data_IF_476949505990
#
_entry.id   IF_476949505990
#
_cell.length_a   1.000
_cell.length_b   1.000
_cell.length_c   1.000
_cell.angle_alpha   90.00
_cell.angle_beta   90.00
_cell.angle_gamma   90.00
#
_symmetry.space_group_name_H-M   'P 1'
#
loop_
_entity.id
_entity.type
_entity.pdbx_description
1 polymer ?
#
# COMPACT_ATOMS: atom_id res chain seq x y z
N UNK A 1 -8.87 -21.96 39.71
CA UNK A 1 -7.90 -21.88 38.40
C UNK A 1 -8.61 -20.77 37.63
N UNK A 2 -7.51 -20.21 36.87
CA UNK A 2 -7.96 -19.00 35.88
C UNK A 2 -8.72 -19.63 34.94
N UNK A 3 -9.91 -19.15 34.28
CA UNK A 3 -10.90 -19.77 33.76
C UNK A 3 -11.12 -18.61 32.62
N UNK A 4 -10.82 -17.38 32.67
CA UNK A 4 -10.77 -16.15 31.62
C UNK A 4 -9.11 -16.50 31.28
N UNK A 5 -9.32 -16.78 29.45
CA UNK A 5 -8.15 -16.72 28.76
C UNK A 5 -7.57 -15.02 28.31
N UNK A 6 -8.36 -13.98 28.57
CA UNK A 6 -7.95 -12.77 28.41
C UNK A 6 -6.89 -12.34 29.81
N UNK A 7 -7.45 -12.86 30.49
CA UNK A 7 -6.73 -12.82 32.05
C UNK A 7 -5.46 -13.24 32.01
N UNK A 8 -5.47 -14.88 31.56
CA UNK A 8 -3.97 -15.47 31.34
C UNK A 8 -3.44 -14.64 30.70
N UNK A 9 -3.37 -14.19 29.60
CA UNK A 9 -2.57 -13.79 28.42
C UNK A 9 -2.44 -12.47 29.22
N UNK A 10 -3.41 -11.53 30.29
CA UNK A 10 -2.64 -10.54 30.85
C UNK A 10 -1.05 -10.82 31.70
N UNK A 11 -1.67 -11.92 32.47
CA UNK A 11 -0.53 -12.82 33.43
C UNK A 11 0.63 -13.18 32.97
N UNK A 12 0.58 -13.49 31.55
CA UNK A 12 1.76 -14.17 30.68
C UNK A 12 2.31 -13.17 30.04
N UNK A 13 1.41 -11.87 29.89
CA UNK A 13 2.77 -10.53 28.68
C UNK A 13 3.14 -10.11 30.32
N UNK A 14 2.35 -9.73 31.72
CA UNK A 14 3.20 -8.94 32.66
C UNK A 14 4.66 -9.55 32.89
N UNK A 15 4.58 -11.21 33.25
CA UNK A 15 6.18 -11.73 33.44
C UNK A 15 6.62 -11.13 32.34
N UNK A 16 6.48 -11.65 30.97
CA UNK A 16 7.21 -11.82 30.25
C UNK A 16 8.10 -10.60 30.03
N UNK A 17 7.26 -8.91 30.29
CA UNK A 17 7.57 -7.69 30.32
C UNK A 17 8.26 -7.54 31.54
N UNK A 18 8.19 -8.08 32.70
CA UNK A 18 8.83 -7.93 34.04
C UNK A 18 10.13 -8.47 33.75
N UNK A 19 10.46 -10.09 33.13
CA UNK A 19 11.48 -10.44 32.65
C UNK A 19 12.56 -9.70 31.27
N UNK A 20 11.91 -8.80 30.76
CA UNK A 20 12.70 -8.32 29.84
C UNK A 20 13.31 -6.54 31.01
N UNK A 21 12.48 -6.46 31.57
CA UNK A 21 13.16 -5.18 32.03
C UNK A 21 13.70 -5.27 33.12
N UNK A 22 13.99 -6.56 34.00
CA UNK A 22 14.87 -7.56 34.92
C UNK A 22 16.34 -7.40 33.75
N UNK A 23 16.39 -7.64 32.86
CA UNK A 23 17.48 -7.37 31.96
C UNK A 23 17.70 -6.21 31.04
N UNK A 24 16.94 -4.88 31.82
CA UNK A 24 17.54 -3.87 31.07
C UNK A 24 17.04 -3.70 29.75
N UNK A 25 16.12 -4.20 29.40
CA UNK A 25 15.51 -4.24 27.92
C UNK A 25 13.73 -3.79 28.24
N UNK A 26 13.31 -2.59 27.07
CA UNK A 26 12.27 -2.03 27.16
C UNK A 26 11.49 -3.23 26.63
N UNK A 27 10.15 -4.11 27.00
CA UNK A 27 9.31 -4.37 26.22
C UNK A 27 8.47 -4.07 25.04
N UNK A 28 8.54 -5.20 23.84
CA UNK A 28 7.82 -4.34 23.14
C UNK A 28 6.74 -5.07 22.29
N UNK A 29 4.98 -4.45 22.55
CA UNK A 29 4.21 -5.38 22.08
C UNK A 29 3.33 -4.58 20.74
N UNK A 30 2.60 -5.75 21.01
CA UNK A 30 1.50 -5.72 19.72
C UNK A 30 0.81 -4.83 20.54
N UNK A 31 -0.51 -4.24 19.78
CA UNK A 31 -1.78 -3.48 20.51
C UNK A 31 -2.65 -4.66 21.31
N UNK A 32 -2.90 -5.60 20.78
CA UNK A 32 -3.03 -6.60 21.42
C UNK A 32 -3.22 -7.19 22.66
N UNK A 33 -1.94 -7.00 23.11
CA UNK A 33 -1.75 -7.25 24.68
C UNK A 33 -1.93 -5.48 25.59
N UNK A 34 -2.29 -5.22 25.08
CA UNK A 34 -2.93 -3.46 25.99
C UNK A 34 -4.35 -3.32 25.96
N UNK A 35 -4.79 -4.46 25.26
CA UNK A 35 -6.54 -4.24 25.22
C UNK A 35 -7.15 -4.16 26.49
N UNK A 36 -6.89 -4.60 27.62
CA UNK A 36 -7.15 -4.46 29.00
C UNK A 36 -6.67 -3.78 29.72
N UNK A 37 -5.81 -3.16 29.19
CA UNK A 37 -4.86 -2.03 29.98
C UNK A 37 -4.15 -2.19 31.21
N UNK A 38 -3.97 -3.51 31.32
CA UNK A 38 -3.41 -3.88 32.65
C UNK A 38 -1.71 -4.10 32.38
N UNK A 39 -1.39 -3.84 31.50
CA UNK A 39 0.10 -4.18 31.27
C UNK A 39 0.87 -2.70 31.54
N UNK A 40 2.12 -2.67 32.12
CA UNK A 40 2.61 -1.53 32.17
C UNK A 40 2.97 -0.15 31.06
N UNK A 41 2.78 0.92 31.22
CA UNK A 41 3.34 2.16 30.26
C UNK A 41 4.15 2.38 30.09
N UNK A 42 5.29 1.32 30.73
CA UNK A 42 7.06 1.46 30.16
C UNK A 42 6.83 0.54 28.69
N UNK A 43 6.12 -0.31 29.05
CA UNK A 43 5.76 -1.26 27.23
C UNK A 43 5.61 -0.16 26.05
N UNK A 44 6.64 -0.22 24.73
CA UNK A 44 6.16 0.37 23.99
C UNK A 44 5.28 -0.71 22.67
N UNK A 45 4.11 0.18 22.54
CA UNK A 45 3.16 -0.30 21.54
C UNK A 45 3.34 -0.16 19.80
N UNK A 46 3.49 -1.35 19.47
CA UNK A 46 3.55 -1.71 17.88
C UNK A 46 1.52 -1.66 17.27
N UNK A 47 0.85 -0.06 17.21
CA UNK A 47 -0.73 -0.58 16.79
C UNK A 47 -0.40 -0.78 15.39
N UNK A 48 -0.62 -1.79 14.99
CA UNK A 48 -0.89 -2.62 13.51
C UNK A 48 -2.23 -2.37 13.00
N UNK A 49 -3.73 -2.90 13.98
CA UNK A 49 -5.11 -3.74 13.38
C UNK A 49 -5.27 -2.69 12.98
N UNK A 50 -5.28 -1.66 12.93
CA UNK A 50 -6.08 -0.62 12.38
C UNK A 50 -5.31 1.28 13.22
N UNK A 51 -6.25 2.17 12.65
CA UNK A 51 -6.01 3.78 13.18
C UNK A 51 -6.52 3.76 14.26
N UNK A 52 -7.82 2.93 14.85
CA UNK A 52 -8.66 2.41 15.90
C UNK A 52 -7.69 2.01 16.77
N UNK A 53 -7.12 1.19 16.63
CA UNK A 53 -6.21 0.43 17.65
C UNK A 53 -5.13 1.17 18.52
N UNK A 54 -4.22 2.02 16.89
CA UNK A 54 -3.23 2.87 17.68
C UNK A 54 -3.93 3.95 18.28
N UNK A 55 -5.09 4.61 18.29
CA UNK A 55 -5.91 5.78 19.20
C UNK A 55 -6.33 5.21 20.58
N UNK A 56 -7.00 3.71 20.38
CA UNK A 56 -6.70 3.17 21.87
C UNK A 56 -5.82 3.19 23.00
N UNK A 57 -4.54 2.84 22.25
CA UNK A 57 -3.29 2.67 22.54
C UNK A 57 -2.63 3.63 23.23
N UNK A 58 -2.70 4.84 22.26
CA UNK A 58 -2.11 5.99 22.65
C UNK A 58 -3.46 6.92 23.99
N UNK A 59 -4.44 6.83 23.82
CA UNK A 59 -5.67 7.28 24.80
C UNK A 59 -5.17 6.63 26.19
N UNK A 60 -4.79 5.50 26.16
CA UNK A 60 -4.40 4.61 27.22
C UNK A 60 -3.25 5.01 27.99
N UNK A 61 -2.06 5.60 27.68
CA UNK A 61 -0.63 6.22 27.82
C UNK A 61 0.48 5.65 27.55
N UNK A 62 -0.21 4.49 26.22
CA UNK A 62 0.96 3.68 25.94
C UNK A 62 1.60 4.74 24.96
N UNK A 63 3.10 4.83 25.36
CA UNK A 63 3.88 5.13 23.52
C UNK A 63 3.50 4.16 22.86
N UNK A 64 3.47 4.30 21.53
CA UNK A 64 2.94 3.51 20.42
C UNK A 64 3.80 4.45 18.70
N UNK A 65 4.14 2.99 18.52
CA UNK A 65 4.51 3.05 16.69
C UNK A 65 3.34 3.01 16.19
N UNK A 66 2.79 4.27 15.21
CA UNK A 66 1.83 3.86 14.75
C UNK A 66 1.86 3.38 13.19
N UNK A 67 1.64 2.14 12.95
CA UNK A 67 1.61 1.42 11.64
C UNK A 67 0.40 0.49 11.45
N UNK A 68 -0.61 1.04 11.36
CA UNK A 68 -2.02 0.83 10.65
C UNK A 68 -1.82 -0.15 9.76
N UNK A 69 -2.04 -1.68 9.15
CA UNK A 69 -1.99 -2.22 7.96
C UNK A 69 -3.02 -1.77 7.27
N UNK A 70 -3.92 -0.91 7.04
CA UNK A 70 -4.59 -0.52 6.00
C UNK A 70 -4.26 1.00 5.74
N UNK A 71 -2.72 1.52 5.92
CA UNK A 71 -1.81 2.14 5.62
C UNK A 71 -0.48 1.93 5.66
N UNK A 72 0.32 0.91 6.31
CA UNK A 72 1.55 0.73 6.38
C UNK A 72 2.20 -0.37 6.47
N UNK A 73 1.41 -1.48 5.76
CA UNK A 73 2.15 -2.69 5.86
C UNK A 73 1.95 -2.81 3.41
N UNK A 74 3.40 -3.30 3.72
CA UNK A 74 3.42 -2.82 2.48
C UNK A 74 3.48 -4.19 2.03
N UNK A 75 3.17 -5.05 1.81
CA UNK A 75 2.48 -6.56 1.48
C UNK A 75 1.20 -6.60 0.86
N UNK A 76 0.81 -5.26 1.54
CA UNK A 76 -0.73 -5.38 0.42
C UNK A 76 -0.41 -4.82 -0.89
N UNK A 77 -1.12 -5.07 -1.67
CA UNK A 77 -1.52 -4.72 -3.32
C UNK A 77 -1.83 -3.51 -3.48
N UNK A 78 -1.33 -2.93 -4.44
CA UNK A 78 -1.31 -1.56 -4.75
C UNK A 78 -2.25 -0.97 -5.41
N UNK A 79 -2.68 -2.25 -6.13
CA UNK A 79 -3.96 -2.28 -7.30
C UNK A 79 -4.83 -3.82 -6.77
N UNK A 80 -6.62 -3.52 -7.78
CA UNK A 80 -6.80 -4.84 -7.44
C UNK A 80 -6.21 -5.98 -8.33
N UNK A 81 -5.23 -5.71 -9.32
CA UNK A 81 -4.82 -6.85 -10.34
C UNK A 81 -3.42 -6.48 -10.35
N UNK A 82 -2.72 -6.19 -9.11
CA UNK A 82 -1.52 -6.49 -8.83
C UNK A 82 -1.02 -7.74 -7.63
N UNK A 83 -0.03 -8.49 -7.92
CA UNK A 83 0.53 -9.05 -6.76
C UNK A 83 0.27 -8.54 -5.47
N UNK A 84 0.07 -9.35 -4.12
CA UNK A 84 0.05 -8.75 -2.64
C UNK A 84 -1.19 -9.31 -1.69
N UNK A 85 -1.23 -9.21 -0.33
CA UNK A 85 -2.52 -9.59 0.34
C UNK A 85 -3.04 -8.39 0.08
N UNK A 86 -4.48 -8.60 0.51
CA UNK A 86 -5.62 -7.57 0.27
C UNK A 86 -6.53 -7.42 1.68
N UNK A 87 -6.40 -8.19 2.68
CA UNK A 87 -6.81 -8.43 3.64
C UNK A 87 -6.96 -6.81 4.75
N UNK A 88 -6.03 -6.22 4.59
CA UNK A 88 -5.95 -5.12 5.49
C UNK A 88 -6.20 -3.70 4.61
N UNK A 89 -6.30 -3.77 3.19
CA UNK A 89 -6.49 -2.86 1.81
C UNK A 89 -5.91 -2.83 1.25
N UNK A 90 -6.04 -2.44 -0.41
CA UNK A 90 -5.21 -2.08 -1.17
C UNK A 90 -5.00 -0.85 -1.41
N UNK A 91 -3.81 0.07 -1.90
CA UNK A 91 -3.38 1.06 -2.05
C UNK A 91 -2.20 1.27 -2.09
N UNK A 92 -1.54 2.40 -2.78
CA UNK A 92 -0.09 2.44 -3.20
C UNK A 92 0.14 4.34 -2.73
N UNK A 93 1.23 4.64 -3.02
CA UNK A 93 1.73 6.09 -1.96
C UNK A 93 0.95 7.18 -1.69
N UNK A 94 -0.20 7.18 -2.89
CA UNK A 94 -0.85 8.47 -2.51
C UNK A 94 -1.97 8.29 -1.10
N UNK A 95 -1.98 6.99 -0.62
CA UNK A 95 -2.85 6.63 0.42
C UNK A 95 -2.14 6.37 1.35
N UNK A 96 -0.95 6.08 1.38
CA UNK A 96 0.26 6.03 2.46
C UNK A 96 0.47 7.89 2.68
N UNK A 97 0.58 8.38 1.87
CA UNK A 97 1.10 9.69 1.63
C UNK A 97 -0.24 10.89 2.39
N UNK A 98 -1.40 10.52 2.18
CA UNK A 98 -2.84 10.77 2.62
C UNK A 98 -3.09 10.44 4.31
N UNK A 99 -1.96 9.74 5.09
CA UNK A 99 -2.16 9.38 5.90
C UNK A 99 -2.16 10.86 7.03
N UNK A 100 -2.97 11.44 7.86
CA UNK A 100 -2.95 12.71 8.35
C UNK A 100 -3.27 12.79 10.12
N UNK A 101 -2.55 12.74 11.06
CA UNK A 101 -2.88 12.47 12.43
C UNK A 101 -4.06 12.93 12.74
N UNK A 102 -4.35 13.85 12.54
CA UNK A 102 -5.46 14.96 12.72
C UNK A 102 -6.60 14.69 12.01
N UNK A 103 -6.92 14.20 11.08
CA UNK A 103 -7.99 13.66 10.27
C UNK A 103 -8.48 11.97 11.24
N UNK A 104 -7.34 11.20 11.48
CA UNK A 104 -7.76 10.45 12.06
C UNK A 104 -7.91 10.26 13.42
N UNK A 105 -8.39 11.33 14.33
CA UNK A 105 -8.14 11.73 15.21
C UNK A 105 -7.31 11.58 16.69
N UNK A 106 -6.18 11.93 16.08
CA UNK A 106 -5.13 12.01 16.86
C UNK A 106 -5.17 13.19 17.80
N UNK A 107 -5.47 14.03 18.65
CA UNK A 107 -5.42 15.23 19.66
C UNK A 107 -4.37 15.16 19.98
N UNK A 108 -4.17 16.32 20.53
CA UNK A 108 -2.93 16.87 21.32
C UNK A 108 -2.39 15.52 22.55
N UNK A 109 -3.50 15.04 23.14
CA UNK A 109 -2.96 13.72 23.90
C UNK A 109 -2.98 12.69 23.73
N UNK A 110 -3.08 11.88 22.45
CA UNK A 110 -2.73 11.24 21.84
C UNK A 110 -1.19 11.13 21.17
N UNK A 111 -1.42 12.59 20.72
CA UNK A 111 0.12 12.61 19.73
C UNK A 111 1.02 12.86 21.36
N UNK A 112 1.02 12.55 22.34
CA UNK A 112 1.96 12.88 23.30
C UNK A 112 2.77 11.49 23.21
N UNK A 113 2.28 10.50 22.96
CA UNK A 113 2.27 8.86 23.02
C UNK A 113 2.43 8.34 21.92
N UNK A 114 2.57 9.10 20.80
CA UNK A 114 2.94 8.78 19.17
C UNK A 114 4.83 8.65 19.13
N UNK A 115 5.05 8.02 19.27
CA UNK A 115 6.45 7.70 18.73
C UNK A 115 7.36 8.31 17.69
N UNK A 116 6.36 7.35 16.69
CA UNK A 116 6.82 7.57 15.30
C UNK A 116 6.05 6.74 14.35
N UNK A 117 5.82 6.37 13.28
CA UNK A 117 5.38 5.54 11.94
C UNK A 117 6.37 4.42 11.90
N UNK A 118 5.96 3.54 11.36
CA UNK A 118 6.53 2.25 10.32
C UNK A 118 5.95 1.58 9.78
N UNK A 119 6.35 1.44 8.15
CA UNK A 119 5.83 0.19 7.70
C UNK A 119 6.38 -1.36 8.18
N UNK A 120 5.47 -2.22 7.80
CA UNK A 120 5.63 -3.94 7.42
C UNK A 120 6.12 -4.38 6.33
N UNK A 121 6.40 -4.70 5.76
CA UNK A 121 6.64 -6.26 5.03
C UNK A 121 6.84 -7.57 5.40
N UNK A 122 5.72 -8.15 5.30
CA UNK A 122 5.70 -9.60 5.75
C UNK A 122 5.87 -10.52 4.65
N UNK A 123 7.42 -11.47 4.95
CA UNK A 123 7.99 -12.32 3.98
C UNK A 123 7.35 -13.41 3.07
N UNK A 124 6.28 -13.49 3.68
CA UNK A 124 5.52 -14.09 2.81
C UNK A 124 4.90 -14.19 1.41
N UNK A 125 4.76 -12.51 1.34
CA UNK A 125 4.29 -12.32 -0.03
C UNK A 125 5.65 -12.25 -0.55
N UNK A 126 6.89 -12.41 -0.46
CA UNK A 126 7.98 -12.41 -0.74
C UNK A 126 8.61 -13.51 -1.19
N UNK A 127 8.43 -14.50 -0.42
CA UNK A 127 8.29 -16.30 -0.81
C UNK A 127 7.82 -15.99 -1.59
N UNK A 128 6.64 -15.69 -1.94
CA UNK A 128 5.68 -16.33 -2.91
C UNK A 128 5.99 -16.41 -4.61
N UNK A 129 7.18 -15.48 -4.52
CA UNK A 129 7.35 -14.64 -5.64
C UNK A 129 9.07 -14.56 -6.18
N UNK A 130 9.45 -14.84 -5.33
CA UNK A 130 10.98 -15.54 -5.76
C UNK A 130 10.83 -16.92 -6.24
N UNK A 131 11.99 -17.09 -7.35
CA UNK A 131 12.90 -16.44 -7.87
C UNK A 131 12.25 -15.60 -9.01
N UNK A 132 11.35 -15.62 -9.05
CA UNK A 132 10.30 -15.29 -10.59
C UNK A 132 10.16 -13.74 -10.53
N UNK A 133 10.11 -13.37 -9.48
CA UNK A 133 9.92 -11.78 -9.36
C UNK A 133 11.19 -11.28 -8.44
N UNK A 134 12.63 -11.32 -8.53
CA UNK A 134 13.63 -10.62 -7.56
C UNK A 134 13.75 -9.48 -7.17
N UNK A 135 12.63 -8.34 -7.75
CA UNK A 135 12.54 -7.25 -7.58
C UNK A 135 11.35 -6.92 -6.52
N UNK A 136 10.81 -7.91 -6.64
CA UNK A 136 8.83 -7.60 -5.60
C UNK A 136 9.52 -6.80 -4.60
N UNK A 137 9.84 -7.35 -3.38
CA UNK A 137 10.04 -6.34 -2.64
C UNK A 137 10.46 -4.58 -3.11
N UNK A 138 11.30 -4.32 -3.47
CA UNK A 138 11.93 -3.10 -4.24
C UNK A 138 10.16 -2.30 -4.36
N UNK A 139 9.37 -3.35 -5.55
CA UNK A 139 8.36 -2.59 -6.44
C UNK A 139 7.31 -2.10 -5.44
N UNK A 140 7.50 -3.12 -4.48
CA UNK A 140 6.05 -3.37 -3.22
C UNK A 140 6.71 -2.05 -2.42
N UNK A 141 7.51 -1.59 -1.98
CA UNK A 141 7.80 -0.76 -0.99
C UNK A 141 8.17 0.79 -1.75
N UNK A 142 8.27 0.96 -2.09
CA UNK A 142 8.73 2.11 -3.12
C UNK A 142 7.91 2.30 -4.57
N UNK A 143 7.34 3.19 -4.38
CA UNK A 143 7.91 4.92 -3.47
C UNK A 143 7.00 4.72 -2.22
N UNK A 144 6.20 3.46 -1.97
CA UNK A 144 5.19 3.86 -0.60
C UNK A 144 5.74 4.00 0.92
N UNK A 145 7.59 3.46 0.94
CA UNK A 145 8.30 4.50 1.77
C UNK A 145 8.62 5.76 2.19
N UNK A 146 8.95 6.21 0.53
CA UNK A 146 9.35 7.53 0.70
C UNK A 146 8.11 8.01 1.11
N UNK A 147 6.49 8.46 0.79
CA UNK A 147 5.81 8.94 1.51
C UNK A 147 5.72 8.54 2.47
N UNK A 148 6.06 7.61 3.28
CA UNK A 148 5.87 7.40 4.68
C UNK A 148 6.62 8.36 5.26
N UNK A 149 8.16 8.27 4.67
CA UNK A 149 9.26 9.13 5.11
C UNK A 149 9.08 10.45 5.60
N UNK A 150 8.16 10.70 4.20
CA UNK A 150 7.76 12.17 4.15
C UNK A 150 7.32 12.74 5.42
N UNK A 151 6.18 12.13 5.37
CA UNK A 151 4.47 12.43 6.98
C UNK A 151 5.69 11.71 8.03
N UNK A 152 6.32 11.28 8.19
CA UNK A 152 7.15 11.13 9.38
C UNK A 152 8.07 12.09 9.95
N UNK A 153 8.69 12.61 9.08
CA UNK A 153 9.44 13.69 8.94
C UNK A 153 9.15 14.81 9.33
N UNK A 154 8.17 15.95 7.75
CA UNK A 154 7.54 16.57 8.05
C UNK A 154 6.53 17.20 8.10
N UNK A 155 5.30 16.03 8.35
CA UNK A 155 4.30 16.03 9.04
C UNK A 155 3.69 15.95 7.04
N UNK A 156 2.32 15.97 7.12
CA UNK A 156 1.08 16.08 6.24
C UNK A 156 1.32 17.38 6.00
N UNK A 157 1.90 18.43 5.24
CA UNK A 157 2.05 19.84 5.42
C UNK A 157 1.44 20.51 3.78
N UNK A 158 1.35 19.43 2.39
CA UNK A 158 1.20 20.00 1.19
C UNK A 158 0.39 19.15 0.57
N UNK A 159 -0.08 19.71 -0.19
CA UNK A 159 -1.05 18.70 -1.07
C UNK A 159 -0.85 17.37 -2.31
N UNK A 160 -1.17 16.26 -2.37
CA UNK A 160 -0.24 15.31 -3.31
C UNK A 160 0.27 15.76 -4.24
N UNK A 161 -0.09 16.28 -4.80
CA UNK A 161 -0.02 17.36 -6.78
C UNK A 161 1.73 17.54 -6.14
N UNK A 162 1.90 18.62 -5.20
CA UNK A 162 3.44 19.19 -4.84
C UNK A 162 3.94 18.21 -3.97
N UNK A 163 3.93 16.73 -3.49
CA UNK A 163 4.83 16.06 -3.01
C UNK A 163 5.01 14.87 -4.44
N UNK A 164 3.60 14.82 -5.23
CA UNK A 164 4.23 14.27 -6.17
C UNK A 164 5.30 14.79 -7.60
N UNK A 165 5.80 15.77 -7.57
CA UNK A 165 6.45 16.24 -7.92
C UNK A 165 7.84 16.37 -7.12
N UNK A 166 7.81 16.20 -5.92
CA UNK A 166 9.18 16.28 -5.35
C UNK A 166 9.56 14.68 -5.14
N UNK A 167 8.35 13.48 -5.51
CA UNK A 167 8.61 12.11 -5.54
C UNK A 167 8.95 11.88 -7.14
N UNK A 168 9.35 12.71 -8.29
CA UNK A 168 9.00 12.53 -9.36
C UNK A 168 11.22 12.90 -9.50
N UNK A 169 11.44 14.04 -8.60
CA UNK A 169 12.81 14.08 -8.58
C UNK A 169 13.62 12.61 -7.67
N UNK A 170 12.92 12.30 -6.99
CA UNK A 170 13.51 10.87 -6.50
C UNK A 170 13.91 9.60 -7.44
N UNK A 171 13.21 9.64 -8.83
CA UNK A 171 13.03 8.64 -9.32
C UNK A 171 14.75 8.12 -9.93
N UNK A 172 15.78 9.49 -10.22
CA UNK A 172 16.66 9.55 -10.51
C UNK A 172 17.71 8.95 -9.24
N UNK A 173 17.59 9.07 -8.16
CA UNK A 173 18.64 8.45 -7.01
C UNK A 173 17.79 6.80 -6.65
N UNK A 174 16.67 7.30 -6.77
CA UNK A 174 16.18 5.47 -6.70
C UNK A 174 16.78 4.68 -7.90
N UNK A 175 16.95 5.34 -8.82
CA UNK A 175 17.69 3.93 -10.36
C UNK A 175 18.79 4.03 -9.82
N UNK A 176 19.47 5.31 -9.60
CA UNK A 176 21.07 5.19 -9.38
C UNK A 176 21.58 4.46 -7.91
N UNK A 177 20.61 3.98 -7.12
CA UNK A 177 20.77 3.28 -6.25
C UNK A 177 20.25 1.95 -6.67
N UNK A 178 19.90 1.61 -7.80
CA UNK A 178 19.41 -0.06 -8.34
C UNK A 178 17.79 -0.23 -8.22
N UNK A 179 17.35 0.70 -7.24
CA UNK A 179 16.15 0.21 -6.85
C UNK A 179 14.99 -0.04 -8.15
N UNK A 180 14.61 -0.94 -8.08
CA UNK A 180 13.37 -1.25 -9.04
C UNK A 180 11.83 -1.04 -8.62
N UNK A 181 11.70 0.14 -8.50
CA UNK A 181 10.54 1.32 -7.83
C UNK A 181 9.73 1.20 -8.61
N UNK A 182 8.42 0.92 -8.10
CA UNK A 182 7.21 1.47 -8.90
C UNK A 182 6.57 2.59 -9.01
N UNK A 183 5.99 2.75 -10.47
CA UNK A 183 5.21 3.86 -11.06
C UNK A 183 3.69 3.81 -10.94
N UNK A 184 3.25 4.98 -11.36
CA UNK A 184 1.98 4.94 -11.37
C UNK A 184 1.47 4.73 -12.84
N UNK A 185 0.54 4.30 -12.69
CA UNK A 185 0.19 3.68 -13.92
C UNK A 185 -0.21 5.10 -15.02
N UNK A 186 -0.32 4.65 -16.07
CA UNK A 186 -0.71 5.92 -17.09
C UNK A 186 -1.91 6.47 -17.58
N UNK A 187 -2.62 7.67 -17.44
CA UNK A 187 -4.26 7.65 -17.94
C UNK A 187 -4.47 7.59 -19.17
N UNK A 188 -5.27 6.40 -19.03
CA UNK A 188 -5.91 6.20 -20.35
C UNK A 188 -7.24 6.74 -21.16
N UNK A 189 -7.28 7.30 -22.09
CA UNK A 189 -8.42 7.92 -22.78
C UNK A 189 -8.79 7.09 -23.96
N UNK A 190 -10.30 6.70 -24.49
CA UNK A 190 -10.27 6.29 -25.17
C UNK A 190 -11.44 7.12 -26.58
N UNK A 191 -11.42 7.66 -27.58
CA UNK A 191 -12.25 8.61 -28.21
C UNK A 191 -12.03 8.54 -29.56
N UNK A 192 -13.28 8.19 -29.78
CA UNK A 192 -13.07 8.53 -32.01
C UNK A 192 -12.64 7.41 -32.10
N UNK A 193 -12.22 5.92 -32.03
CA UNK A 193 -11.63 5.12 -31.94
C UNK A 193 -10.01 4.96 -32.23
N UNK A 194 -9.48 6.04 -31.26
CA UNK A 194 -7.92 5.85 -30.71
C UNK A 194 -8.43 6.28 -29.12
N UNK A 195 -6.84 5.19 -28.68
CA UNK A 195 -6.27 5.80 -27.29
C UNK A 195 -5.40 7.15 -27.18
N UNK A 196 -5.94 7.58 -26.31
CA UNK A 196 -5.01 8.85 -25.78
C UNK A 196 -4.05 8.44 -24.40
N UNK A 197 -3.11 8.52 -24.28
CA UNK A 197 -2.39 7.62 -22.91
C UNK A 197 -1.53 8.89 -22.40
N UNK A 198 -1.46 9.17 -21.16
CA UNK A 198 -0.64 10.58 -19.89
C UNK A 198 -0.11 9.86 -19.16
N UNK A 199 1.56 10.36 -19.02
CA UNK A 199 2.30 9.71 -17.62
C UNK A 199 2.05 10.97 -17.13
N UNK A 200 1.94 11.61 -16.09
CA UNK A 200 2.10 12.87 -15.31
C UNK A 200 2.99 13.17 -15.04
N UNK A 201 4.36 12.21 -15.15
CA UNK A 201 5.74 12.20 -14.58
C UNK A 201 6.84 12.18 -15.66
N UNK A 202 6.24 12.44 -16.65
CA UNK A 202 7.60 12.91 -18.00
C UNK A 202 7.75 10.73 -18.23
N UNK A 203 7.62 9.88 -17.50
CA UNK A 203 8.02 8.74 -18.01
C UNK A 203 7.31 8.12 -19.39
N UNK A 204 8.25 7.45 -19.90
CA UNK A 204 7.82 6.55 -20.94
C UNK A 204 6.83 6.04 -21.10
N UNK A 205 5.88 5.90 -22.35
CA UNK A 205 5.09 5.41 -22.56
C UNK A 205 5.14 4.00 -23.39
N UNK A 206 4.55 2.41 -22.73
CA UNK A 206 4.20 1.94 -24.12
C UNK A 206 3.17 0.78 -24.22
N UNK A 207 3.30 -0.03 -24.57
CA UNK A 207 1.54 -0.53 -24.99
C UNK A 207 2.34 -1.94 -25.20
N UNK A 208 0.89 -3.06 -25.14
CA UNK A 208 0.75 -4.00 -25.61
C UNK A 208 -0.52 -4.29 -26.73
N UNK A 209 -0.25 -5.00 -27.61
CA UNK A 209 -1.73 -5.21 -27.98
C UNK A 209 -2.10 -6.79 -28.28
N UNK A 210 -3.21 -7.08 -28.04
CA UNK A 210 -3.74 -8.45 -27.75
C UNK A 210 -3.15 -9.53 -26.72
N UNK A 211 -2.73 -10.68 -27.04
CA UNK A 211 -2.09 -11.55 -26.04
C UNK A 211 -0.78 -11.40 -26.73
N UNK A 212 0.33 -10.29 -27.34
CA UNK A 212 1.66 -10.70 -27.57
C UNK A 212 2.68 -9.54 -26.30
N UNK A 213 3.12 -10.30 -25.68
CA UNK A 213 4.35 -10.05 -25.36
C UNK A 213 5.04 -8.68 -26.05
N UNK A 214 4.83 -8.45 -27.32
CA UNK A 214 6.32 -7.14 -27.50
C UNK A 214 5.42 -5.76 -27.28
N UNK A 215 6.08 -5.48 -26.33
CA UNK A 215 6.36 -3.58 -25.97
C UNK A 215 6.40 -2.86 -27.25
N UNK A 216 5.35 -1.91 -27.37
CA UNK A 216 5.54 -1.09 -28.57
C UNK A 216 5.27 0.72 -27.66
N UNK A 217 6.73 1.22 -27.96
CA UNK A 217 6.76 2.49 -27.48
C UNK A 217 5.55 3.56 -28.24
N UNK A 218 4.88 3.96 -27.08
CA UNK A 218 3.75 5.07 -27.62
C UNK A 218 4.10 6.74 -27.91
N UNK A 219 4.08 7.06 -29.12
CA UNK A 219 4.88 8.00 -29.26
C UNK A 219 3.39 9.29 -30.38
N UNK A 220 1.92 8.70 -29.88
CA UNK A 220 0.97 9.73 -30.52
C UNK A 220 -0.39 8.72 -30.49
N UNK A 221 -1.73 8.85 -30.28
CA UNK A 221 -2.80 8.31 -30.22
C UNK A 221 -2.80 6.80 -31.38
N UNK A 222 -3.03 5.87 -30.65
CA UNK A 222 -3.17 4.47 -30.43
C UNK A 222 -4.95 4.47 -31.46
N UNK A 223 -5.10 4.59 -33.25
CA UNK A 223 -5.95 3.93 -34.08
C UNK A 223 -6.27 3.03 -33.13
N UNK A 224 -7.42 2.45 -33.51
CA UNK A 224 -7.82 0.79 -32.95
C UNK A 224 -8.71 0.61 -34.45
N UNK A 225 -8.80 -0.36 -35.39
CA UNK A 225 -9.26 -0.92 -36.27
C UNK A 225 -10.26 -2.20 -35.60
N UNK A 226 -9.61 -2.78 -35.03
CA UNK A 226 -10.45 -4.23 -34.81
C UNK A 226 -10.21 -4.00 -33.49
N UNK A 227 -11.39 -5.32 -32.67
CA UNK A 227 -11.20 -5.38 -31.14
C UNK A 227 -10.14 -5.75 -31.08
N UNK A 228 -9.14 -5.69 -30.05
CA UNK A 228 -8.00 -5.60 -29.72
C UNK A 228 -7.97 -5.45 -27.93
N UNK A 229 -7.69 -6.35 -27.20
CA UNK A 229 -7.13 -5.87 -26.02
C UNK A 229 -5.69 -4.84 -26.07
N UNK A 230 -5.44 -3.82 -25.01
CA UNK A 230 -4.71 -2.73 -25.05
C UNK A 230 -4.24 -2.56 -23.82
N UNK A 231 -3.20 -2.61 -23.47
CA UNK A 231 -2.40 -2.76 -22.07
C UNK A 231 -1.39 -1.82 -22.02
N UNK A 232 -1.77 -0.52 -21.45
CA UNK A 232 -0.62 0.26 -21.26
C UNK A 232 -0.07 0.47 -20.25
N UNK A 233 1.29 0.77 -20.11
CA UNK A 233 2.52 0.89 -18.98
C UNK A 233 2.98 2.36 -18.89
N UNK A 234 4.04 2.54 -17.72
CA UNK A 234 5.08 3.42 -17.82
C UNK A 234 6.48 2.50 -17.83
N UNK A 235 7.50 3.33 -18.11
CA UNK A 235 9.06 2.95 -17.42
C UNK A 235 9.37 4.28 -17.40
N UNK A 236 10.69 4.48 -16.56
CA UNK A 236 11.90 5.28 -16.12
C UNK A 236 13.51 4.75 -15.73
N UNK A 237 13.96 4.55 -16.33
CA UNK A 237 15.08 3.97 -15.79
C UNK A 237 14.57 2.43 -15.42
N UNK A 238 14.93 2.28 -14.09
CA UNK A 238 14.76 0.97 -13.15
C UNK A 238 13.35 0.88 -12.88
N UNK A 239 12.74 1.66 -13.16
CA UNK A 239 10.99 2.01 -12.49
C UNK A 239 9.87 1.30 -13.71
N UNK A 240 9.11 0.85 -13.58
CA UNK A 240 7.83 0.37 -13.82
C UNK A 240 6.60 0.77 -13.47
N UNK A 241 5.88 0.68 -14.04
CA UNK A 241 4.21 0.89 -13.84
C UNK A 241 3.49 -0.56 -13.78
N UNK A 242 2.61 -0.85 -13.11
CA UNK A 242 1.58 -2.17 -13.69
C UNK A 242 1.40 -1.45 -14.79
N UNK A 243 0.14 -2.23 -15.55
CA UNK A 243 -0.83 -1.88 -16.39
C UNK A 243 -2.03 -1.13 -16.08
N UNK A 244 -1.84 0.03 -16.62
CA UNK A 244 -2.90 1.40 -16.70
C UNK A 244 -4.25 0.40 -16.46
N UNK A 245 -4.51 0.57 -15.27
CA UNK A 245 -6.15 0.51 -14.33
C UNK A 245 -6.43 -0.53 -14.91
N UNK A 246 -6.38 -1.72 -14.56
CA UNK A 246 -7.57 -2.65 -14.64
C UNK A 246 -8.64 -2.64 -16.06
N UNK A 247 -8.00 -1.97 -16.49
CA UNK A 247 -9.01 -1.66 -17.88
C UNK A 247 -8.08 -2.00 -19.52
N UNK A 248 -8.61 -3.34 -19.29
CA UNK A 248 -8.09 -4.01 -20.91
C UNK A 248 -9.14 -3.26 -21.69
N UNK A 249 -8.54 -1.99 -22.34
CA UNK A 249 -9.31 -1.23 -23.39
C UNK A 249 -9.42 -2.21 -24.57
N UNK A 250 -10.71 -3.09 -25.10
CA UNK A 250 -10.68 -3.14 -26.40
C UNK A 250 -12.01 -2.23 -27.11
N UNK A 251 -12.16 -2.63 -28.34
CA UNK A 251 -13.46 -2.17 -29.20
C UNK A 251 -13.91 -3.37 -29.36
N UNK A 252 -15.35 -2.97 -28.68
CA UNK A 252 -16.24 -3.76 -29.21
C UNK A 252 -16.98 -3.57 -30.51
N UNK A 253 -17.57 -3.93 -31.71
CA UNK A 253 -18.30 -4.07 -32.69
C UNK A 253 -19.38 -4.52 -32.52
N UNK A 254 -19.84 -4.90 -31.11
CA UNK A 254 -21.27 -5.12 -30.91
C UNK A 254 -22.00 -3.93 -30.11
N UNK A 255 -23.39 -3.60 -30.52
CA UNK A 255 -23.73 -2.68 -29.43
C UNK A 255 -24.14 -3.57 -28.07
N UNK A 256 -24.27 -2.76 -27.45
CA UNK A 256 -24.13 -3.23 -25.83
C UNK A 256 -25.26 -4.62 -25.53
N UNK A 257 -24.22 -5.97 -24.84
CA UNK A 257 -24.65 -7.05 -24.59
C UNK A 257 -25.04 -7.03 -23.34
N UNK A 258 -26.57 -7.49 -23.32
CA UNK A 258 -27.12 -7.85 -22.07
C UNK A 258 -26.73 -9.14 -21.61
N UNK A 259 -25.68 -9.83 -21.05
CA UNK A 259 -25.43 -10.76 -20.61
C UNK A 259 -26.55 -11.30 -19.59
N UNK A 260 -27.55 -12.35 -19.47
CA UNK A 260 -28.23 -13.02 -18.85
C UNK A 260 -27.69 -14.24 -18.19
N UNK A 261 -27.37 -14.48 -17.12
CA UNK A 261 -26.75 -15.59 -16.38
C UNK A 261 -28.00 -16.65 -15.88
N UNK A 262 -27.55 -17.65 -16.06
CA UNK A 262 -28.78 -18.78 -15.70
C UNK A 262 -28.65 -18.99 -14.14
N UNK A 263 -27.29 -18.08 -13.45
CA UNK A 263 -27.32 -18.67 -12.33
C UNK A 263 -27.25 -17.01 -11.49
N UNK A 264 -27.94 -17.05 -10.41
CA UNK A 264 -28.34 -15.66 -9.41
C UNK A 264 -26.76 -15.41 -9.05
N UNK A 265 -26.44 -14.09 -8.86
CA UNK A 265 -25.26 -13.45 -8.15
C UNK A 265 -24.99 -14.02 -6.86
N UNK A 266 -23.69 -14.76 -6.94
CA UNK A 266 -23.04 -14.64 -5.95
C UNK A 266 -22.58 -13.62 -4.70
N UNK A 267 -22.94 -13.99 -3.73
CA UNK A 267 -23.07 -13.22 -2.56
C UNK A 267 -21.94 -12.93 -1.95
N UNK A 268 -20.98 -13.72 -2.52
CA UNK A 268 -19.11 -13.87 -2.18
C UNK A 268 -18.40 -13.27 -3.30
N UNK A 269 -18.95 -13.55 -4.40
CA UNK A 269 -18.09 -12.81 -5.82
C UNK A 269 -19.04 -12.01 -6.40
N UNK A 270 -19.41 -11.03 -6.02
CA UNK A 270 -20.17 -9.89 -6.59
C UNK A 270 -19.05 -9.95 -8.39
N UNK A 271 -20.08 -9.85 -9.69
CA UNK A 271 -19.73 -9.64 -10.48
C UNK A 271 -19.10 -8.35 -11.18
#
# INVERSE_FOLDING_TARGET
GMTDPHRLEDLFMERMAAILAANGKRPGVWNEAVTTGGLSRECLVYGWQSVKACLDATAKGYETVVMPGEYFYFDMRQTPHEDGHDWAAIFDAKKVFGFDFTDKGFGPEQMRNVVGLQAAFFSEAYVSHEPEKPDYLDYMCFPRICALARIAWRGNCEGWDAYYRELTDHYDRMAAMGIRFRLFPPKVSYKEGAFTVVADDGSEIFYLEGDSPEEHRYTGPVKTEKPHLYRFLTRYKTGRSPYAADKSYYRTLAPAVTITTSMGESTQFPY
#
